data_IF_491956509121
#
_entry.id   IF_491956509121
#
_cell.length_a   1.000
_cell.length_b   1.000
_cell.length_c   1.000
_cell.angle_alpha   90.00
_cell.angle_beta   90.00
_cell.angle_gamma   90.00
#
_symmetry.space_group_name_H-M   'P 1'
#
loop_
_entity.id
_entity.type
_entity.pdbx_description
1 polymer ?
#
# COMPACT_ATOMS: atom_id res chain seq x y z
N UNK A 1 -14.41 4.19 -19.01
CA UNK A 1 -13.40 3.15 -18.34
C UNK A 1 -13.97 2.35 -17.51
N UNK A 2 -13.76 0.76 -18.15
CA UNK A 2 -14.37 -0.12 -16.85
C UNK A 2 -14.02 0.15 -15.21
N UNK A 3 -14.36 -0.06 -14.12
CA UNK A 3 -13.85 -0.58 -12.79
C UNK A 3 -12.99 -1.61 -12.75
N UNK A 4 -11.49 -0.56 -12.38
CA UNK A 4 -10.63 -1.55 -12.52
C UNK A 4 -11.41 -2.76 -11.44
N UNK A 5 -11.15 -4.42 -11.78
CA UNK A 5 -11.37 -5.51 -10.96
C UNK A 5 -10.46 -5.14 -9.79
N UNK A 6 -10.84 -5.89 -8.44
CA UNK A 6 -9.91 -5.87 -7.79
C UNK A 6 -9.07 -7.07 -7.82
N UNK A 7 -7.55 -7.15 -7.50
CA UNK A 7 -6.77 -8.63 -8.04
C UNK A 7 -7.66 -9.65 -7.18
N UNK A 8 -7.32 -10.32 -7.79
CA UNK A 8 -7.28 -11.86 -6.83
C UNK A 8 -6.52 -12.16 -5.48
N UNK A 9 -7.02 -12.67 -4.54
CA UNK A 9 -5.80 -13.25 -3.50
C UNK A 9 -4.35 -13.54 -3.93
N UNK A 10 -3.62 -13.05 -3.18
CA UNK A 10 -2.14 -13.53 -3.51
C UNK A 10 -2.06 -14.66 -2.42
N UNK A 11 -1.54 -15.66 -2.79
CA UNK A 11 -1.58 -16.56 -2.35
C UNK A 11 0.19 -17.38 -2.17
N UNK A 12 0.88 -16.97 -2.05
CA UNK A 12 2.24 -16.77 -2.02
C UNK A 12 2.49 -17.01 -3.45
N UNK A 13 2.27 -17.09 -4.15
CA UNK A 13 2.84 -18.03 -5.32
C UNK A 13 2.39 -16.59 -6.74
N UNK A 14 3.58 -16.72 -7.89
CA UNK A 14 3.48 -15.50 -8.80
C UNK A 14 3.37 -14.04 -8.54
N UNK A 15 4.00 -14.10 -7.21
CA UNK A 15 4.58 -12.30 -6.89
C UNK A 15 4.23 -11.15 -7.92
N UNK A 16 5.08 -11.36 -8.64
CA UNK A 16 5.24 -10.67 -9.54
C UNK A 16 4.39 -10.03 -10.45
N UNK A 17 3.47 -11.00 -10.90
CA UNK A 17 2.40 -10.84 -11.26
C UNK A 17 1.08 -10.03 -10.38
N UNK A 18 1.16 -10.85 -9.34
CA UNK A 18 0.30 -10.25 -8.11
C UNK A 18 -0.08 -8.64 -7.98
N UNK A 19 1.64 -8.20 -7.72
CA UNK A 19 1.86 -7.24 -7.27
C UNK A 19 1.89 -6.19 -8.58
N UNK A 20 2.00 -6.47 -9.66
CA UNK A 20 1.31 -5.37 -10.83
C UNK A 20 -0.33 -5.20 -10.78
N UNK A 21 -0.85 -5.89 -10.65
CA UNK A 21 -2.25 -5.97 -10.38
C UNK A 21 -2.52 -5.43 -9.41
N UNK A 22 -2.08 -5.55 -8.66
CA UNK A 22 -2.34 -4.51 -7.68
C UNK A 22 -1.66 -3.07 -7.22
N UNK A 23 -0.57 -2.97 -7.86
CA UNK A 23 0.02 -1.43 -7.90
C UNK A 23 -1.37 -1.08 -9.42
N UNK A 24 -1.98 -2.00 -10.42
CA UNK A 24 -2.53 -1.49 -11.41
C UNK A 24 -4.01 -0.27 -10.71
N UNK A 25 -4.61 -1.57 -9.69
CA UNK A 25 -5.85 -1.58 -8.91
C UNK A 25 -5.58 -0.22 -8.03
N UNK A 26 -4.62 0.08 -7.22
CA UNK A 26 -4.30 1.16 -6.50
C UNK A 26 -3.61 2.94 -6.97
N UNK A 27 -3.40 2.23 -8.70
CA UNK A 27 -3.37 3.48 -9.32
C UNK A 27 -4.59 4.18 -9.42
N UNK A 28 -5.72 3.07 -10.13
CA UNK A 28 -7.67 3.57 -10.44
C UNK A 28 -8.16 4.06 -9.00
N UNK A 29 -7.04 4.43 -7.74
CA UNK A 29 -7.37 4.58 -6.52
C UNK A 29 -6.72 5.83 -5.79
N UNK A 30 -6.10 6.38 -6.94
CA UNK A 30 -4.94 7.41 -6.43
C UNK A 30 -4.14 7.08 -5.45
N UNK A 31 -3.44 5.91 -5.03
CA UNK A 31 -3.42 5.67 -3.39
C UNK A 31 -1.68 4.76 -3.96
N UNK A 32 -1.29 4.58 -5.20
CA UNK A 32 -0.38 3.97 -5.81
C UNK A 32 0.65 4.78 -4.61
N UNK A 33 1.32 5.98 -5.20
CA UNK A 33 2.04 6.54 -4.15
C UNK A 33 2.76 6.65 -3.26
N UNK A 34 1.74 5.82 -2.15
CA UNK A 34 1.84 5.49 -0.84
C UNK A 34 2.45 4.08 -0.59
N UNK A 35 2.69 3.73 -1.40
CA UNK A 35 3.43 2.65 -1.71
C UNK A 35 4.72 2.52 -2.16
N UNK A 36 5.72 3.78 -2.22
CA UNK A 36 7.15 4.43 -2.65
C UNK A 36 7.51 5.44 -2.17
N UNK A 37 6.72 6.69 -1.65
CA UNK A 37 6.56 7.79 -1.13
C UNK A 37 6.62 8.19 0.72
N UNK A 38 7.66 8.62 1.02
CA UNK A 38 7.52 8.98 2.71
C UNK A 38 6.39 9.99 2.66
N UNK A 39 6.11 9.92 4.08
CA UNK A 39 5.36 10.89 4.42
C UNK A 39 5.74 12.47 4.00
N UNK A 40 4.83 13.43 3.28
CA UNK A 40 5.17 14.48 3.62
C UNK A 40 5.88 15.61 4.43
N UNK A 41 7.07 15.86 4.66
CA UNK A 41 7.94 17.19 5.05
C UNK A 41 6.51 18.26 4.92
N UNK A 42 6.15 18.76 6.05
CA UNK A 42 5.48 20.10 6.27
C UNK A 42 6.25 21.12 6.25
N UNK A 43 6.43 22.06 5.34
CA UNK A 43 6.86 23.39 4.72
C UNK A 43 6.84 24.36 6.48
N UNK A 44 8.35 25.03 6.35
CA UNK A 44 8.55 26.42 7.31
C UNK A 44 7.40 27.24 7.32
N UNK A 45 6.67 27.46 8.27
CA UNK A 45 5.37 28.83 8.01
C UNK A 45 4.11 28.35 7.82
N UNK A 46 3.76 27.08 7.43
CA UNK A 46 2.55 26.30 7.65
C UNK A 46 2.09 26.17 9.08
N UNK A 47 0.64 26.37 8.63
CA UNK A 47 -0.10 26.83 10.28
C UNK A 47 -0.64 25.64 10.91
N UNK A 48 -0.13 25.52 12.29
CA UNK A 48 -0.51 24.08 12.73
C UNK A 48 -1.60 23.55 12.43
N UNK A 49 -2.93 24.26 12.15
CA UNK A 49 -3.88 23.74 12.01
C UNK A 49 -4.00 23.03 10.32
N UNK A 50 -3.52 23.66 9.28
CA UNK A 50 -2.86 23.43 7.85
C UNK A 50 -2.15 21.97 8.30
N UNK A 51 -0.81 22.26 9.24
CA UNK A 51 -0.34 20.83 9.13
C UNK A 51 -0.58 19.50 9.75
N UNK A 52 -1.42 19.76 10.42
CA UNK A 52 -2.36 18.71 11.49
C UNK A 52 -3.24 18.60 10.19
N UNK A 53 -4.13 18.80 8.76
CA UNK A 53 -4.80 18.44 8.31
C UNK A 53 -3.78 17.62 7.44
N UNK A 54 -2.55 18.67 6.38
CA UNK A 54 -1.50 17.36 5.93
C UNK A 54 -1.41 15.83 6.60
N UNK A 55 -1.34 16.16 7.74
CA UNK A 55 -0.82 14.80 8.41
C UNK A 55 -1.44 13.24 8.58
N UNK A 56 -2.84 13.98 9.15
CA UNK A 56 -4.05 13.88 9.06
C UNK A 56 -4.49 12.69 7.92
N UNK A 57 -4.29 13.35 6.72
CA UNK A 57 -4.97 13.32 5.31
C UNK A 57 -4.18 12.23 4.40
N UNK A 58 -2.27 12.58 4.86
CA UNK A 58 -1.73 11.25 4.41
C UNK A 58 -1.90 10.17 5.79
N UNK A 59 -2.24 10.31 6.49
CA UNK A 59 -2.60 8.97 7.34
C UNK A 59 -3.35 8.12 7.36
N UNK A 60 -4.64 9.04 7.28
CA UNK A 60 -6.03 8.24 6.02
C UNK A 60 -5.70 7.33 5.18
N UNK A 61 -4.89 8.14 3.95
CA UNK A 61 -4.60 7.78 2.64
C UNK A 61 -3.49 6.82 2.99
N UNK A 62 -2.57 6.29 4.01
CA UNK A 62 -2.00 5.68 3.86
C UNK A 62 -2.69 4.29 4.13
N UNK A 63 -3.34 4.54 5.56
CA UNK A 63 -4.07 3.31 6.17
C UNK A 63 -5.33 2.92 4.80
N UNK A 64 -5.24 3.68 4.25
CA UNK A 64 -6.71 2.95 3.05
C UNK A 64 -6.00 2.00 2.12
N UNK A 65 -4.78 2.68 1.62
CA UNK A 65 -3.67 2.27 0.78
C UNK A 65 -3.21 0.39 1.30
N UNK A 66 -3.01 0.53 2.60
CA UNK A 66 -2.38 -0.29 3.41
C UNK A 66 -3.81 -1.34 3.52
N UNK A 67 -4.44 -1.03 3.91
CA UNK A 67 -5.77 -2.02 3.91
C UNK A 67 -6.16 -2.55 2.08
N UNK A 68 -6.02 -2.32 1.29
CA UNK A 68 -6.59 -2.47 -0.12
C UNK A 68 -5.22 -3.46 -0.53
N UNK A 69 -3.78 -3.41 0.20
CA UNK A 69 -2.88 -4.30 -0.25
C UNK A 69 -3.30 -5.37 0.50
N UNK A 70 -3.34 -5.15 2.25
CA UNK A 70 -3.94 -6.29 3.05
C UNK A 70 -4.99 -7.20 2.34
N UNK A 71 -6.14 -6.53 1.70
CA UNK A 71 -7.31 -6.99 1.35
C UNK A 71 -7.13 -8.17 0.03
N UNK A 72 -6.32 -7.89 -0.61
CA UNK A 72 -5.10 -8.54 -1.32
C UNK A 72 -4.88 -9.74 -1.46
N UNK A 73 -4.22 -10.14 -0.04
CA UNK A 73 -3.47 -11.29 0.56
C UNK A 73 -4.33 -12.45 0.97
N UNK A 74 -3.82 -14.02 1.04
CA UNK A 74 -4.63 -14.92 1.69
C UNK A 74 -4.73 -14.30 3.40
N UNK A 75 -5.67 -15.35 4.00
CA UNK A 75 -5.55 -14.90 5.59
C UNK A 75 -4.55 -15.02 6.62
N UNK A 76 -3.75 -16.11 5.80
CA UNK A 76 -2.61 -16.41 6.65
C UNK A 76 -1.30 -15.71 6.32
N UNK A 77 -1.54 -15.09 5.24
CA UNK A 77 -0.53 -13.72 4.81
C UNK A 77 -1.24 -12.34 5.24
N UNK A 78 -2.10 -12.15 5.50
CA UNK A 78 -3.11 -11.06 5.96
C UNK A 78 -2.64 -11.27 7.27
N UNK A 79 -2.80 -12.48 8.24
CA UNK A 79 -2.21 -12.07 9.53
C UNK A 79 -1.11 -11.44 10.30
N UNK A 80 0.07 -12.29 9.17
CA UNK A 80 1.10 -12.17 9.63
C UNK A 80 1.57 -10.64 9.03
N UNK A 81 0.84 -9.72 8.50
CA UNK A 81 1.16 -8.79 7.45
C UNK A 81 0.60 -7.89 8.10
N UNK A 82 -0.70 -7.88 8.79
CA UNK A 82 -1.92 -7.06 9.84
C UNK A 82 -1.16 -6.06 10.60
N UNK A 83 0.26 -6.09 11.60
CA UNK A 83 1.01 -5.69 12.38
C UNK A 83 1.81 -3.98 11.87
N UNK A 84 2.07 -4.27 10.60
CA UNK A 84 2.37 -3.60 9.51
C UNK A 84 2.35 -2.23 9.80
N UNK A 85 2.71 -0.76 10.05
CA UNK A 85 2.15 0.67 10.25
C UNK A 85 1.95 1.38 8.64
N UNK A 86 2.54 1.18 8.12
CA UNK A 86 2.98 1.50 6.62
C UNK A 86 2.59 1.10 5.40
N UNK A 87 2.20 1.44 4.32
CA UNK A 87 1.92 0.70 3.11
C UNK A 87 3.24 0.53 2.49
N UNK A 88 4.08 1.30 2.95
CA UNK A 88 5.18 1.42 2.00
C UNK A 88 6.31 -0.20 2.91
N UNK A 89 5.84 -0.18 3.78
CA UNK A 89 6.70 -0.97 5.02
C UNK A 89 6.00 -2.33 4.40
N UNK A 90 4.75 -2.16 4.30
CA UNK A 90 3.87 -3.89 4.11
C UNK A 90 4.32 -4.07 2.51
N UNK A 91 4.57 -3.30 1.46
CA UNK A 91 5.01 -3.74 0.02
C UNK A 91 6.38 -4.13 0.11
N UNK A 92 7.56 -3.13 0.94
CA UNK A 92 9.00 -3.92 0.88
C UNK A 92 9.07 -5.00 1.40
N UNK A 93 8.12 -5.47 2.97
CA UNK A 93 8.13 -6.99 3.30
C UNK A 93 7.22 -7.62 2.44
N UNK A 94 6.40 -7.80 1.88
CA UNK A 94 6.30 -8.39 0.71
C UNK A 94 7.49 -8.50 -0.67
N UNK A 95 7.69 -7.69 -0.91
CA UNK A 95 9.04 -7.82 -1.97
C UNK A 95 10.19 -8.46 -1.01
N UNK A 96 10.98 -8.29 -0.20
CA UNK A 96 11.78 -8.88 0.33
C UNK A 96 11.79 -10.59 0.46
N UNK A 97 10.24 -10.74 0.88
CA UNK A 97 10.20 -11.93 0.97
C UNK A 97 9.91 -12.99 0.11
N UNK A 98 9.25 -12.54 -1.18
CA UNK A 98 8.81 -13.33 -2.67
C UNK A 98 9.96 -12.77 -3.69
N UNK A 99 11.23 -12.02 -3.24
CA UNK A 99 11.87 -11.65 -4.42
C UNK A 99 12.28 -12.63 -5.14
N UNK A 100 12.82 -13.53 -4.56
CA UNK A 100 13.59 -14.56 -4.80
C UNK A 100 12.82 -16.25 -5.35
N UNK A 101 11.78 -16.08 -5.18
CA UNK A 101 10.17 -17.68 -5.27
C UNK A 101 10.19 -17.27 -7.05
N UNK A 102 10.57 -16.74 -7.62
CA UNK A 102 10.63 -16.32 -9.23
C UNK A 102 12.03 -16.32 -10.18
N UNK A 103 12.87 -17.09 -9.42
CA UNK A 103 14.50 -16.71 -9.87
C UNK A 103 15.23 -18.66 -10.52
#
# INVERSE_FOLDING_TARGET
MAPAEKPKKFASIDFKRWKQKMFFYLTTLCLQRFTSKDAPEVPEGTSDKERFIIVETWKHSDFLCRNYILSGLQDDLYNVYSGTKASKELLGALEQKYKTEDA
#
